data_IF_186242019975
#
_entry.id   IF_186242019975
#
_cell.length_a   1.000
_cell.length_b   1.000
_cell.length_c   1.000
_cell.angle_alpha   90.00
_cell.angle_beta   90.00
_cell.angle_gamma   90.00
#
_symmetry.space_group_name_H-M   'P 1'
#
loop_
_entity.id
_entity.type
_entity.pdbx_description
1 polymer ?
#
# COMPACT_ATOMS: atom_id res chain seq x y z
N UNK A 1 -43.84 -10.39 -36.74
CA UNK A 1 -43.90 -9.98 -34.97
C UNK A 1 -44.68 -10.56 -33.90
N UNK A 2 -45.70 -10.30 -34.54
CA UNK A 2 -47.12 -10.77 -33.78
C UNK A 2 -46.71 -12.25 -32.99
N UNK A 3 -46.18 -13.37 -33.76
CA UNK A 3 -46.21 -14.39 -33.59
C UNK A 3 -44.93 -15.01 -32.65
N UNK A 4 -43.73 -14.31 -32.31
CA UNK A 4 -42.67 -14.13 -31.52
C UNK A 4 -42.98 -13.97 -29.99
N UNK A 5 -43.79 -12.82 -30.05
CA UNK A 5 -45.04 -12.03 -28.80
C UNK A 5 -45.88 -12.87 -28.24
N UNK A 6 -46.83 -13.80 -28.90
CA UNK A 6 -47.79 -14.66 -28.50
C UNK A 6 -46.27 -15.71 -27.92
N UNK A 7 -45.73 -16.14 -28.25
CA UNK A 7 -44.88 -17.33 -28.09
C UNK A 7 -44.27 -16.71 -26.65
N UNK A 8 -43.75 -16.06 -26.38
CA UNK A 8 -43.39 -15.62 -25.41
C UNK A 8 -44.03 -15.53 -24.33
N UNK A 9 -45.64 -14.71 -24.35
CA UNK A 9 -46.24 -14.48 -23.47
C UNK A 9 -46.82 -15.69 -23.07
N UNK A 10 -47.10 -16.94 -23.86
CA UNK A 10 -47.36 -18.34 -23.65
C UNK A 10 -46.15 -19.14 -22.84
N UNK A 11 -45.47 -18.37 -22.93
CA UNK A 11 -43.96 -18.97 -22.58
C UNK A 11 -44.01 -18.64 -20.65
N UNK A 12 -44.37 -17.73 -20.62
CA UNK A 12 -44.28 -16.93 -18.98
C UNK A 12 -45.26 -16.91 -18.53
N UNK A 13 -46.83 -17.61 -19.14
CA UNK A 13 -47.80 -18.00 -18.46
C UNK A 13 -47.76 -19.36 -17.99
N UNK A 14 -47.09 -20.28 -18.70
CA UNK A 14 -46.39 -21.69 -18.18
C UNK A 14 -45.74 -21.78 -17.15
N UNK A 15 -44.42 -21.00 -16.80
CA UNK A 15 -43.98 -20.60 -16.02
C UNK A 15 -44.25 -19.83 -14.99
N UNK A 16 -45.04 -19.08 -14.94
CA UNK A 16 -45.68 -18.43 -13.96
C UNK A 16 -46.71 -19.41 -12.73
N UNK A 17 -47.59 -20.08 -13.89
CA UNK A 17 -48.10 -21.54 -13.48
C UNK A 17 -47.25 -22.73 -13.00
N UNK A 18 -46.25 -22.87 -13.46
CA UNK A 18 -45.29 -23.80 -12.62
C UNK A 18 -45.08 -23.63 -11.18
N UNK A 19 -44.36 -22.28 -11.09
CA UNK A 19 -43.87 -21.66 -9.49
C UNK A 19 -45.37 -21.97 -9.09
N UNK A 20 -46.35 -21.07 -9.33
CA UNK A 20 -47.66 -21.32 -8.74
C UNK A 20 -47.94 -22.46 -7.52
N UNK A 21 -47.97 -23.63 -9.00
CA UNK A 21 -48.30 -24.81 -8.55
C UNK A 21 -47.20 -25.85 -7.49
N UNK A 22 -46.04 -24.81 -7.32
CA UNK A 22 -45.05 -25.85 -6.77
C UNK A 22 -44.24 -24.91 -6.24
N UNK A 23 -45.04 -23.89 -4.75
CA UNK A 23 -43.91 -22.94 -4.50
C UNK A 23 -42.96 -23.42 -3.77
N UNK A 24 -42.94 -24.04 -3.15
CA UNK A 24 -41.66 -24.99 -2.24
C UNK A 24 -40.92 -25.36 -2.98
N UNK A 25 -40.81 -26.29 -4.07
CA UNK A 25 -40.24 -26.06 -5.18
C UNK A 25 -39.01 -25.13 -5.42
N UNK A 26 -39.99 -24.23 -5.86
CA UNK A 26 -39.33 -22.74 -6.59
C UNK A 26 -38.21 -22.08 -5.83
N UNK A 27 -38.73 -22.41 -4.35
CA UNK A 27 -38.21 -21.39 -3.30
C UNK A 27 -36.37 -22.44 -3.13
N UNK A 28 -36.39 -23.44 -2.69
CA UNK A 28 -35.62 -24.55 -2.63
C UNK A 28 -34.69 -23.77 -3.77
N UNK A 29 -35.04 -24.40 -5.36
CA UNK A 29 -34.22 -24.15 -6.41
C UNK A 29 -33.95 -22.73 -6.41
N UNK A 30 -34.84 -21.43 -6.12
CA UNK A 30 -34.25 -20.48 -5.72
C UNK A 30 -33.42 -19.87 -4.82
N UNK A 31 -33.27 -20.31 -3.40
CA UNK A 31 -32.11 -20.94 -2.79
C UNK A 31 -30.97 -21.39 -3.25
N UNK A 32 -30.94 -22.21 -3.68
CA UNK A 32 -29.91 -23.31 -4.04
C UNK A 32 -28.76 -22.23 -5.78
N UNK A 33 -29.61 -21.51 -6.39
CA UNK A 33 -29.10 -20.72 -7.15
C UNK A 33 -28.80 -19.78 -6.32
N UNK A 34 -29.12 -18.91 -5.30
CA UNK A 34 -28.06 -17.61 -4.78
C UNK A 34 -26.91 -18.36 -4.28
N UNK A 35 -27.68 -19.41 -3.58
CA UNK A 35 -26.30 -20.12 -2.71
C UNK A 35 -25.43 -20.50 -3.68
N UNK A 36 -25.52 -20.51 -4.99
CA UNK A 36 -24.29 -20.99 -6.27
C UNK A 36 -23.69 -20.07 -6.54
N UNK A 37 -24.08 -18.91 -6.42
CA UNK A 37 -23.64 -17.74 -6.75
C UNK A 37 -22.85 -17.19 -5.84
N UNK A 38 -23.16 -16.89 -4.56
CA UNK A 38 -22.91 -16.61 -3.56
C UNK A 38 -21.11 -16.98 -3.41
N UNK A 39 -21.61 -18.64 -2.94
CA UNK A 39 -20.54 -19.59 -3.18
C UNK A 39 -19.12 -18.72 -3.87
N UNK A 40 -19.36 -18.16 -4.81
CA UNK A 40 -18.29 -17.73 -5.86
C UNK A 40 -17.61 -16.24 -5.66
N UNK A 41 -18.52 -15.28 -4.36
CA UNK A 41 -17.94 -14.61 -3.94
C UNK A 41 -16.60 -14.37 -3.51
N UNK A 42 -15.81 -15.83 -2.75
CA UNK A 42 -14.90 -15.18 -2.31
C UNK A 42 -13.40 -15.52 -3.35
N UNK A 43 -13.99 -15.97 -4.91
CA UNK A 43 -12.98 -16.47 -6.14
C UNK A 43 -13.09 -14.78 -6.75
N UNK A 44 -13.65 -13.63 -6.15
CA UNK A 44 -13.71 -12.42 -6.92
C UNK A 44 -12.20 -11.64 -6.55
N UNK A 45 -11.50 -11.34 -7.13
CA UNK A 45 -10.48 -10.70 -6.97
C UNK A 45 -10.73 -9.36 -7.82
N UNK A 46 -10.56 -8.73 -7.09
CA UNK A 46 -10.93 -6.93 -7.29
C UNK A 46 -9.12 -6.50 -7.44
N UNK A 47 -8.94 -6.45 -8.77
CA UNK A 47 -7.93 -5.66 -9.54
C UNK A 47 -7.64 -4.18 -8.96
N UNK A 48 -7.75 -3.15 -7.78
CA UNK A 48 -7.66 -1.95 -7.90
C UNK A 48 -6.20 -1.10 -8.52
N UNK A 49 -5.54 -2.13 -8.90
CA UNK A 49 -4.16 -1.38 -9.61
C UNK A 49 -4.62 -0.14 -10.60
N UNK A 50 -3.60 1.01 -10.82
CA UNK A 50 -4.43 2.31 -11.70
C UNK A 50 -4.22 1.51 -13.26
N UNK A 51 -3.35 0.84 -13.44
CA UNK A 51 -3.39 -0.53 -14.91
C UNK A 51 -4.55 -0.88 -15.03
N UNK A 52 -5.27 -1.55 -13.82
CA UNK A 52 -6.46 -2.71 -13.65
C UNK A 52 -7.60 -1.62 -14.71
N UNK A 53 -7.64 -0.53 -15.03
CA UNK A 53 -8.40 0.25 -15.94
C UNK A 53 -7.62 0.14 -17.49
N UNK A 54 -6.91 0.14 -17.62
CA UNK A 54 -6.20 -0.38 -19.15
C UNK A 54 -6.63 -1.11 -19.81
N UNK A 55 -6.89 -1.75 -20.76
CA UNK A 55 -7.05 -2.69 -21.46
C UNK A 55 -5.46 -3.32 -21.65
N UNK A 56 -5.16 -5.13 -21.44
CA UNK A 56 -4.52 -5.49 -21.51
C UNK A 56 -3.68 -5.22 -22.96
N UNK A 57 -4.16 -5.03 -23.89
CA UNK A 57 -3.62 -4.76 -25.26
C UNK A 57 -3.46 -3.44 -25.56
N UNK A 58 -3.63 -2.51 -24.76
CA UNK A 58 -3.24 -1.12 -24.93
C UNK A 58 -1.78 -0.86 -25.24
N UNK A 59 -1.43 -0.16 -26.18
CA UNK A 59 -0.07 -0.03 -26.50
C UNK A 59 0.73 0.80 -25.27
N UNK A 60 0.17 2.22 -24.93
CA UNK A 60 0.61 2.53 -23.26
C UNK A 60 1.12 1.72 -22.43
N UNK A 61 -0.20 0.33 -22.11
CA UNK A 61 0.48 -0.26 -21.07
C UNK A 61 1.54 -1.13 -21.48
N UNK A 62 1.69 -1.81 -22.70
CA UNK A 62 2.64 -2.31 -23.09
C UNK A 62 3.87 -1.75 -22.95
N UNK A 63 4.23 -0.34 -23.41
CA UNK A 63 5.41 -0.10 -23.31
C UNK A 63 5.46 0.52 -21.85
N UNK A 64 4.32 0.73 -21.04
CA UNK A 64 4.76 1.55 -19.56
C UNK A 64 5.28 -0.08 -19.26
N UNK A 65 4.90 -1.56 -19.26
CA UNK A 65 5.08 -2.44 -18.45
C UNK A 65 6.39 -3.04 -19.17
N UNK A 66 7.17 -2.58 -20.47
CA UNK A 66 8.31 -2.40 -21.19
C UNK A 66 9.35 -1.54 -20.22
N UNK A 67 8.89 -0.61 -20.02
CA UNK A 67 9.88 0.61 -18.96
C UNK A 67 9.71 -0.16 -18.16
N UNK A 68 8.92 -0.28 -16.94
CA UNK A 68 8.81 -1.27 -15.80
C UNK A 68 9.88 -2.56 -15.93
N UNK A 69 9.77 -3.27 -16.72
CA UNK A 69 10.53 -4.39 -16.70
C UNK A 69 12.22 -3.81 -17.12
N UNK A 70 12.65 -2.89 -17.28
CA UNK A 70 13.81 -2.38 -17.76
C UNK A 70 14.61 -1.84 -16.69
N UNK A 71 13.62 -0.96 -16.42
CA UNK A 71 14.30 0.04 -15.12
C UNK A 71 13.72 -0.14 -13.31
N UNK A 72 12.77 -1.20 -13.30
CA UNK A 72 12.24 -1.83 -12.07
C UNK A 72 10.99 -0.86 -11.85
N UNK A 73 10.38 -1.28 -10.70
CA UNK A 73 9.50 -0.52 -10.09
C UNK A 73 9.71 -0.04 -8.68
N UNK A 74 9.56 1.14 -9.05
CA UNK A 74 9.57 2.37 -7.35
C UNK A 74 7.84 1.83 -6.75
N UNK A 75 8.12 0.93 -5.81
CA UNK A 75 7.52 0.73 -5.29
C UNK A 75 7.87 1.29 -3.72
N UNK A 76 7.24 2.40 -3.25
CA UNK A 76 7.23 2.31 -2.40
C UNK A 76 6.35 2.60 -1.21
N UNK A 77 6.58 1.96 0.39
CA UNK A 77 5.78 1.74 1.50
C UNK A 77 6.12 3.16 2.39
N UNK A 78 4.94 3.79 2.82
CA UNK A 78 5.37 4.84 3.10
C UNK A 78 4.68 4.49 5.39
N UNK A 79 5.32 4.17 6.22
CA UNK A 79 4.35 3.74 7.32
C UNK A 79 4.90 5.27 8.24
N UNK A 80 3.58 6.15 7.80
CA UNK A 80 3.27 7.26 8.91
C UNK A 80 3.01 7.04 10.67
N UNK A 81 3.48 7.84 11.61
CA UNK A 81 3.70 7.45 12.81
C UNK A 81 3.07 8.81 13.53
N UNK A 82 2.19 9.03 13.95
CA UNK A 82 1.74 9.97 14.76
C UNK A 82 2.02 10.01 16.60
N UNK A 83 2.33 10.85 16.66
CA UNK A 83 2.54 11.03 18.56
C UNK A 83 2.64 12.41 18.81
N UNK A 84 2.66 12.91 19.93
CA UNK A 84 2.76 14.02 20.86
C UNK A 84 4.17 14.76 20.51
N UNK A 85 4.96 13.97 20.58
CA UNK A 85 6.78 14.63 20.71
C UNK A 85 7.72 13.34 19.59
N UNK A 86 8.04 13.76 18.58
CA UNK A 86 8.86 12.79 17.76
C UNK A 86 10.31 12.32 18.55
N UNK A 87 10.94 13.56 18.72
CA UNK A 87 11.84 13.59 20.11
C UNK A 87 12.27 13.63 21.44
N UNK A 88 11.20 12.66 21.80
CA UNK A 88 11.36 11.91 22.99
C UNK A 88 12.03 10.68 23.25
N UNK A 89 12.72 10.77 24.52
CA UNK A 89 14.26 9.19 23.99
C UNK A 89 13.06 7.91 24.51
N UNK A 90 12.08 8.05 24.92
CA UNK A 90 11.04 6.69 24.88
C UNK A 90 10.61 5.98 23.16
N UNK A 91 10.45 7.58 22.73
CA UNK A 91 9.72 7.09 21.18
C UNK A 91 10.56 6.77 20.74
N UNK A 92 11.90 7.50 20.75
CA UNK A 92 13.29 7.24 19.53
C UNK A 92 13.31 6.36 20.16
N UNK A 93 13.14 4.95 21.28
CA UNK A 93 13.83 3.86 21.12
C UNK A 93 12.49 2.95 20.46
N UNK A 94 11.39 3.67 20.61
CA UNK A 94 10.30 2.69 20.22
C UNK A 94 10.25 2.46 18.53
N UNK A 95 10.91 3.73 17.71
CA UNK A 95 10.53 3.85 16.42
C UNK A 95 12.08 3.17 15.94
N UNK A 96 13.16 3.21 16.83
CA UNK A 96 14.58 2.18 16.18
C UNK A 96 13.75 0.82 16.16
N UNK A 97 12.96 0.06 17.34
CA UNK A 97 12.80 -1.12 17.58
C UNK A 97 11.68 -1.51 16.01
N UNK A 98 11.04 -0.65 15.99
CA UNK A 98 9.63 -0.51 14.89
C UNK A 98 10.59 -0.68 13.57
N UNK A 99 11.88 -0.13 13.58
CA UNK A 99 12.34 0.24 12.27
C UNK A 99 13.29 -1.06 12.26
N UNK A 100 14.14 -1.78 13.02
CA UNK A 100 14.84 -2.70 13.15
C UNK A 100 13.85 -3.98 12.84
N UNK A 101 12.88 -4.01 13.34
CA UNK A 101 11.50 -5.03 13.19
C UNK A 101 11.14 -5.34 11.51
N UNK A 102 11.21 -3.90 11.19
CA UNK A 102 10.37 -4.05 9.83
C UNK A 102 11.56 -4.75 8.82
N UNK A 103 12.84 -3.84 9.28
CA UNK A 103 13.82 -4.21 8.35
C UNK A 103 14.06 -6.10 8.30
N UNK A 104 14.23 -6.39 9.05
CA UNK A 104 14.39 -8.09 9.65
C UNK A 104 13.27 -8.82 9.22
N UNK A 105 12.02 -8.52 9.25
CA UNK A 105 11.41 -9.12 9.39
C UNK A 105 10.07 -9.26 7.98
N UNK A 106 10.48 -8.08 7.08
CA UNK A 106 9.86 -7.47 6.11
C UNK A 106 10.63 -8.44 4.42
N UNK A 107 9.71 -9.39 4.13
CA UNK A 107 10.39 -10.13 3.25
C UNK A 107 10.98 -8.60 1.81
N UNK A 108 11.77 -8.59 0.93
CA UNK A 108 11.80 -8.44 0.08
C UNK A 108 12.03 -6.38 -0.21
N UNK A 109 12.30 -6.12 1.11
CA UNK A 109 13.00 -4.94 1.00
C UNK A 109 14.69 -4.64 0.56
N UNK A 110 14.78 -3.53 0.04
CA UNK A 110 16.00 -3.21 -0.55
C UNK A 110 16.92 -2.16 0.22
N UNK A 111 15.72 -1.15 0.45
CA UNK A 111 16.57 0.01 1.53
C UNK A 111 15.00 0.82 2.47
N UNK A 112 15.35 0.74 3.52
CA UNK A 112 14.66 1.23 4.65
C UNK A 112 14.96 2.51 5.26
N UNK A 113 14.35 3.75 4.73
CA UNK A 113 14.77 4.87 5.51
C UNK A 113 14.25 5.25 6.54
N UNK A 114 14.39 5.95 7.25
CA UNK A 114 13.30 6.86 8.80
C UNK A 114 14.44 7.64 9.12
N UNK A 115 14.14 8.54 11.12
CA UNK A 115 14.87 9.32 11.34
C UNK A 115 16.39 8.55 12.08
N UNK A 116 15.75 6.66 11.98
CA UNK A 116 17.37 6.31 12.82
C UNK A 116 18.50 6.37 11.81
N UNK A 117 18.26 6.68 10.59
CA UNK A 117 19.22 6.03 9.37
C UNK A 117 19.70 7.45 8.35
N UNK A 118 18.47 8.16 8.56
CA UNK A 118 18.42 9.32 7.78
C UNK A 118 19.66 9.69 7.59
N UNK A 119 20.79 9.61 6.16
CA UNK A 119 21.96 10.50 5.84
C UNK A 119 21.99 11.58 6.02
N UNK A 120 22.50 12.16 6.84
CA UNK A 120 23.41 13.48 7.57
C UNK A 120 24.50 13.86 6.89
N UNK A 121 24.38 14.66 6.30
CA UNK A 121 25.67 15.27 4.77
C UNK A 121 25.66 16.66 5.35
N UNK A 122 26.75 17.20 5.95
CA UNK A 122 27.11 18.17 6.69
C UNK A 122 28.89 18.15 6.09
N UNK A 123 29.18 19.94 5.45
CA UNK A 123 30.09 20.45 5.30
C UNK A 123 30.95 20.36 6.79
N UNK A 124 31.88 20.59 7.34
CA UNK A 124 32.65 21.00 8.37
C UNK A 124 34.62 21.18 8.02
N UNK A 125 34.23 22.35 8.32
CA UNK A 125 36.05 23.34 7.32
C UNK A 125 36.09 22.82 6.04
N UNK A 126 37.14 21.57 5.53
CA UNK A 126 37.35 21.47 4.06
C UNK A 126 36.74 20.25 3.78
N UNK A 127 36.17 19.29 4.72
CA UNK A 127 35.71 18.05 4.64
C UNK A 127 34.02 18.11 4.47
N UNK A 128 33.40 16.84 3.52
CA UNK A 128 32.14 16.81 3.46
C UNK A 128 31.85 15.10 4.44
N UNK A 129 31.18 15.43 5.79
CA UNK A 129 31.21 14.44 6.59
C UNK A 129 29.67 13.97 5.96
N UNK A 130 29.82 12.40 5.59
CA UNK A 130 28.68 11.70 5.74
C UNK A 130 28.34 10.67 6.51
N UNK A 131 26.85 10.68 7.27
CA UNK A 131 27.20 9.93 8.52
C UNK A 131 25.76 9.74 8.56
N UNK A 132 25.21 8.95 9.22
CA UNK A 132 23.87 8.77 9.94
C UNK A 132 23.68 9.70 11.02
N UNK A 133 22.13 10.39 10.72
CA UNK A 133 21.17 11.31 11.89
C UNK A 133 21.83 10.74 13.32
N UNK A 134 20.87 9.60 13.44
CA UNK A 134 21.47 8.72 14.86
C UNK A 134 22.71 7.88 14.74
N UNK A 135 23.75 7.80 14.63
CA UNK A 135 24.74 7.37 14.09
C UNK A 135 25.47 6.76 15.61
N UNK A 136 25.25 7.97 16.32
CA UNK A 136 25.89 7.95 17.72
C UNK A 136 24.14 8.15 18.45
N UNK A 137 24.05 7.26 19.61
CA UNK A 137 22.67 7.21 19.81
C UNK A 137 22.72 8.83 21.18
N UNK A 138 21.39 8.98 21.18
CA UNK A 138 21.63 10.34 22.21
C UNK A 138 21.43 9.84 23.65
N UNK A 139 22.38 10.04 24.18
CA UNK A 139 22.15 9.53 25.95
C UNK A 139 21.87 10.55 26.50
N UNK A 140 21.55 11.76 26.34
CA UNK A 140 21.25 12.78 27.04
C UNK A 140 20.12 13.83 26.82
N UNK A 141 18.97 14.81 27.30
CA UNK A 141 18.73 15.53 26.69
C UNK A 141 18.98 16.63 26.02
N UNK A 142 20.22 16.96 25.99
CA UNK A 142 21.27 18.06 25.06
C UNK A 142 21.25 17.15 23.83
N UNK A 143 21.83 15.81 23.68
CA UNK A 143 22.00 15.09 22.29
C UNK A 143 20.93 15.12 21.19
N UNK A 144 19.32 14.90 22.08
CA UNK A 144 18.23 15.08 22.21
C UNK A 144 17.41 16.26 20.93
N UNK A 145 17.94 17.71 21.40
CA UNK A 145 17.35 18.89 21.42
C UNK A 145 18.55 19.16 20.08
N UNK A 146 20.22 18.75 20.00
CA UNK A 146 20.85 19.13 18.95
C UNK A 146 20.43 18.09 18.04
N UNK A 147 20.04 16.79 17.81
CA UNK A 147 19.62 16.02 17.37
C UNK A 147 18.27 16.89 16.10
N UNK A 148 17.02 17.38 17.26
CA UNK A 148 16.28 18.45 16.97
C UNK A 148 16.32 19.34 15.73
N UNK A 149 17.50 19.90 15.98
CA UNK A 149 18.03 21.24 15.69
C UNK A 149 18.43 20.82 14.04
N UNK A 150 19.22 19.65 14.24
CA UNK A 150 19.75 19.17 12.78
C UNK A 150 18.94 18.99 11.92
N UNK A 151 17.74 18.28 12.18
CA UNK A 151 16.78 17.55 11.45
C UNK A 151 15.73 18.87 10.68
N UNK A 152 15.31 19.52 11.74
CA UNK A 152 14.54 21.36 11.46
C UNK A 152 15.58 21.72 10.62
N UNK A 153 16.61 21.96 10.61
CA UNK A 153 17.97 22.63 10.05
C UNK A 153 17.70 22.31 8.37
N UNK A 154 17.43 20.80 8.38
CA UNK A 154 17.80 20.32 6.96
C UNK A 154 16.29 20.33 6.31
N UNK A 155 16.68 21.17 4.65
CA UNK A 155 14.67 20.92 4.57
C UNK A 155 14.51 19.67 3.93
N UNK A 156 15.72 18.71 3.73
CA UNK A 156 15.54 17.12 3.28
C UNK A 156 14.51 16.27 3.95
N UNK A 157 14.46 16.22 4.97
CA UNK A 157 13.84 15.69 6.30
C UNK A 157 12.96 16.30 6.24
N UNK A 158 12.02 17.44 6.19
CA UNK A 158 11.09 18.12 6.17
C UNK A 158 9.83 17.78 5.62
N UNK A 159 8.69 17.52 6.14
CA UNK A 159 7.61 16.70 5.12
C UNK A 159 8.07 15.32 4.64
N UNK A 160 8.94 14.88 4.45
CA UNK A 160 9.67 13.63 4.03
C UNK A 160 9.71 12.61 5.37
N UNK A 161 10.55 13.15 6.09
CA UNK A 161 10.92 12.38 7.13
C UNK A 161 10.16 12.48 8.90
N UNK A 162 9.85 14.04 8.97
CA UNK A 162 9.21 14.89 9.75
C UNK A 162 8.46 15.94 9.33
N UNK A 163 7.02 15.53 10.09
CA UNK A 163 6.58 17.36 10.00
C UNK A 163 6.57 18.55 10.63
N UNK A 164 6.30 19.48 9.84
CA UNK A 164 6.92 20.70 10.43
C UNK A 164 6.41 20.95 11.57
N UNK A 165 5.53 20.54 12.49
CA UNK A 165 5.27 20.73 13.91
C UNK A 165 6.05 19.59 14.97
N UNK A 166 6.56 18.77 14.03
CA UNK A 166 7.45 17.83 15.02
C UNK A 166 6.35 16.43 15.17
N UNK A 167 5.01 16.21 14.88
CA UNK A 167 3.86 15.59 15.46
C UNK A 167 4.15 14.25 14.74
N UNK A 168 4.75 14.49 13.77
CA UNK A 168 4.54 13.21 12.72
C UNK A 168 6.14 12.44 12.16
N UNK A 169 6.49 11.43 12.04
CA UNK A 169 7.41 11.17 11.43
C UNK A 169 6.85 9.78 10.81
N UNK A 170 7.89 9.35 9.90
CA UNK A 170 7.94 8.43 8.78
C UNK A 170 9.20 7.42 8.48
N UNK A 171 8.54 6.20 8.27
CA UNK A 171 9.64 4.98 7.41
C UNK A 171 9.30 5.23 6.20
N UNK A 172 9.89 5.21 5.28
CA UNK A 172 10.20 4.69 3.91
C UNK A 172 10.74 3.52 3.82
N UNK A 173 9.83 2.64 3.22
CA UNK A 173 10.36 1.35 2.69
C UNK A 173 10.33 1.08 1.38
N UNK A 174 11.78 1.15 0.61
CA UNK A 174 12.01 0.41 -0.79
C UNK A 174 11.74 -0.62 -1.04
N UNK A 175 11.05 -1.36 -1.50
CA UNK A 175 10.86 -2.98 -1.97
C UNK A 175 12.08 -3.32 -3.47
N UNK A 176 12.47 -4.31 -3.13
CA UNK A 176 13.27 -4.61 -4.32
C UNK A 176 12.57 -4.87 -5.57
N UNK A 177 13.03 -4.70 -6.74
CA UNK A 177 12.40 -4.69 -7.81
C UNK A 177 12.34 -6.37 -8.17
N UNK A 178 11.31 -6.66 -8.43
CA UNK A 178 11.51 -8.09 -9.48
C UNK A 178 9.99 -7.77 -10.62
N UNK A 179 10.97 -8.90 -11.64
CA UNK A 179 10.54 -8.31 -13.21
C UNK A 179 9.37 -9.43 -12.68
N UNK A 180 8.08 -8.90 -13.97
CA UNK A 180 6.60 -9.98 -14.00
C UNK A 180 6.94 -10.84 -15.21
N UNK A 181 8.11 -11.50 -15.54
CA UNK A 181 8.16 -12.35 -16.32
C UNK A 181 8.90 -13.43 -15.09
N UNK A 182 7.81 -14.35 -15.33
CA UNK A 182 8.03 -15.61 -14.21
C UNK A 182 7.70 -16.53 -15.18
#
# INVERSE_FOLDING_TARGET
MADIRKQIELWFESFARIIYRNPYKTLIISFLSIAAVVSQIPKLTIDISTEGFLHKKDPILIDYDAFRDQFGRDELILVAIQTPEVFEAGFLNQLKKLHDDLAENVPYIEDITSLINARNTRGEADKLIVEDLLEKWPETTEDIKEIKKRVFDNPMYKNTLISEDGNFTTILIQLQTYSSIG
#
